data_IF_791330354437
#
_entry.id   IF_791330354437
#
_cell.length_a   1.000
_cell.length_b   1.000
_cell.length_c   1.000
_cell.angle_alpha   90.00
_cell.angle_beta   90.00
_cell.angle_gamma   90.00
#
_symmetry.space_group_name_H-M   'P 1'
#
loop_
_entity.id
_entity.type
_entity.pdbx_description
1 polymer ?
#
# COMPACT_ATOMS: atom_id res chain seq x y z
N UNK A 1 -7.18 20.87 9.01
CA UNK A 1 -6.81 21.42 7.84
C UNK A 1 -7.62 20.05 7.25
N UNK A 2 -8.82 20.38 6.76
CA UNK A 2 -10.28 19.95 6.18
C UNK A 2 -9.82 19.47 4.49
N UNK A 3 -8.77 20.28 3.80
CA UNK A 3 -8.35 19.52 2.18
C UNK A 3 -6.82 19.24 2.47
N UNK A 4 -6.22 18.24 2.78
CA UNK A 4 -4.64 17.89 2.51
C UNK A 4 -4.10 16.68 1.94
N UNK A 5 -3.18 16.68 1.52
CA UNK A 5 -2.67 15.30 0.48
C UNK A 5 -1.65 15.22 1.72
N UNK A 6 -1.75 13.77 2.06
CA UNK A 6 -0.71 13.15 3.16
C UNK A 6 0.29 12.19 2.33
N UNK A 7 1.76 12.26 2.05
CA UNK A 7 2.86 11.20 1.53
C UNK A 7 3.38 10.75 2.35
N UNK A 8 3.70 9.82 2.72
CA UNK A 8 4.22 8.90 3.61
C UNK A 8 5.60 8.10 2.78
N UNK A 9 6.86 8.60 2.93
CA UNK A 9 7.82 8.22 2.17
C UNK A 9 8.51 6.96 3.32
N UNK A 10 8.52 6.00 2.69
CA UNK A 10 9.78 5.24 3.96
C UNK A 10 11.22 4.67 3.36
N UNK A 11 11.93 5.06 3.96
CA UNK A 11 13.42 4.38 3.34
C UNK A 11 13.90 3.06 4.08
N UNK A 12 14.27 1.95 3.12
CA UNK A 12 13.99 0.60 3.11
C UNK A 12 15.73 0.15 3.21
N UNK A 13 15.82 -0.39 4.28
CA UNK A 13 17.59 -1.13 4.04
C UNK A 13 17.30 -2.72 4.14
N UNK A 14 18.33 -3.74 4.00
CA UNK A 14 18.10 -4.37 3.86
C UNK A 14 18.44 -5.56 4.91
N UNK A 15 17.74 -6.15 5.61
CA UNK A 15 18.20 -6.68 7.35
C UNK A 15 18.94 -7.52 7.42
N UNK A 16 19.24 -8.44 5.80
CA UNK A 16 20.67 -9.19 6.21
C UNK A 16 21.97 -8.88 5.89
N UNK A 17 22.61 -7.41 5.94
CA UNK A 17 23.35 -6.73 5.46
C UNK A 17 24.03 -6.01 6.85
N UNK A 18 25.01 -6.62 7.28
CA UNK A 18 25.80 -6.09 8.64
C UNK A 18 26.15 -4.79 8.55
N UNK A 19 25.56 -4.36 9.48
CA UNK A 19 26.07 -2.78 9.68
C UNK A 19 27.50 -2.33 9.42
N UNK A 20 27.79 -2.05 8.63
CA UNK A 20 29.34 -1.41 8.43
C UNK A 20 30.40 -0.57 9.55
N UNK A 21 30.89 -0.39 9.50
CA UNK A 21 31.82 0.22 10.53
C UNK A 21 31.48 2.06 10.47
N UNK A 22 30.95 2.27 9.36
CA UNK A 22 30.87 3.64 8.79
C UNK A 22 29.63 4.00 9.08
N UNK A 23 28.51 3.05 9.55
CA UNK A 23 26.98 3.23 9.71
C UNK A 23 27.30 3.46 11.35
N UNK A 24 27.91 2.11 11.98
CA UNK A 24 28.27 2.31 13.37
C UNK A 24 29.25 3.19 13.71
N UNK A 25 29.91 3.75 13.14
CA UNK A 25 30.18 5.31 13.08
C UNK A 25 29.56 7.04 13.37
N UNK A 26 28.59 6.69 11.93
CA UNK A 26 27.84 8.18 11.44
C UNK A 26 26.68 7.86 12.73
N UNK A 27 26.21 6.23 13.49
CA UNK A 27 25.55 6.61 14.69
C UNK A 27 25.72 6.68 15.46
N UNK A 28 27.10 5.95 16.14
CA UNK A 28 27.64 6.76 17.17
C UNK A 28 27.82 8.34 17.38
N UNK A 29 28.48 8.81 16.29
CA UNK A 29 28.88 10.23 15.95
C UNK A 29 27.50 11.34 15.83
N UNK A 30 25.90 10.81 16.35
CA UNK A 30 24.43 10.97 15.95
C UNK A 30 24.74 11.52 14.31
N UNK A 31 25.48 11.78 13.70
CA UNK A 31 24.77 12.09 12.27
C UNK A 31 23.93 11.14 11.62
N UNK A 32 24.25 10.20 11.73
CA UNK A 32 22.72 9.49 11.36
C UNK A 32 21.87 8.87 12.41
N UNK A 33 20.66 9.02 12.86
CA UNK A 33 19.95 8.78 13.91
C UNK A 33 19.02 8.29 13.21
N UNK A 34 18.63 7.04 13.61
CA UNK A 34 16.83 6.38 13.56
C UNK A 34 16.27 7.57 14.30
N UNK A 35 15.51 8.02 13.14
CA UNK A 35 14.44 8.66 13.52
C UNK A 35 13.35 7.66 14.31
N UNK A 36 12.95 7.93 15.87
CA UNK A 36 12.24 6.87 16.23
C UNK A 36 10.71 7.00 15.32
N UNK A 37 10.41 5.89 15.02
CA UNK A 37 8.76 5.82 14.38
C UNK A 37 8.16 4.46 14.55
N UNK A 38 6.90 4.08 14.60
CA UNK A 38 6.55 2.89 14.90
C UNK A 38 6.80 1.66 14.34
N UNK A 39 7.28 2.17 13.29
CA UNK A 39 7.64 0.42 12.36
C UNK A 39 9.49 0.47 12.33
N UNK A 40 10.01 1.10 12.80
CA UNK A 40 11.73 0.85 13.42
C UNK A 40 12.28 -0.21 13.46
N UNK A 41 11.46 -1.23 14.34
CA UNK A 41 11.80 -2.71 14.66
C UNK A 41 10.85 -3.90 14.01
N UNK A 42 10.26 -3.57 12.84
CA UNK A 42 9.52 -4.51 11.74
C UNK A 42 10.10 -5.14 10.69
N UNK A 43 10.44 -6.16 10.24
CA UNK A 43 10.50 -6.41 8.93
C UNK A 43 9.90 -6.80 8.16
N UNK A 44 9.87 -6.64 6.66
CA UNK A 44 9.41 -6.73 5.74
C UNK A 44 9.85 -7.33 4.62
N UNK A 45 8.90 -8.44 4.06
CA UNK A 45 9.32 -9.00 2.78
C UNK A 45 9.70 -7.92 1.61
N UNK A 46 10.61 -7.68 1.10
CA UNK A 46 10.74 -6.68 -0.19
C UNK A 46 10.85 -7.56 -1.88
N UNK A 47 9.65 -7.40 -2.49
CA UNK A 47 9.93 -8.13 -4.28
C UNK A 47 10.14 -6.42 -4.56
N UNK A 48 11.36 -6.72 -5.14
CA UNK A 48 11.98 -5.72 -6.49
C UNK A 48 11.12 -6.37 -7.57
N UNK A 49 10.65 -5.83 -8.10
CA UNK A 49 9.79 -6.27 -9.40
C UNK A 49 11.07 -6.24 -10.35
N UNK A 50 11.55 -7.19 -11.15
CA UNK A 50 12.05 -7.35 -12.21
C UNK A 50 11.17 -7.11 -13.55
N UNK A 51 10.73 -5.80 -14.27
CA UNK A 51 10.05 -5.64 -15.26
C UNK A 51 10.65 -4.67 -16.12
N UNK A 52 11.49 -4.63 -17.22
CA UNK A 52 11.72 -3.79 -18.29
C UNK A 52 12.67 -4.11 -18.48
N UNK A 53 13.13 -5.46 -19.17
CA UNK A 53 14.02 -5.59 -20.17
C UNK A 53 13.65 -6.05 -21.31
N UNK A 54 13.68 -4.97 -22.86
CA UNK A 54 13.55 -5.28 -23.55
C UNK A 54 14.13 -5.91 -24.57
N UNK A 55 13.32 -7.14 -25.20
CA UNK A 55 13.87 -7.65 -26.56
C UNK A 55 12.43 -8.09 -27.05
N UNK A 56 12.28 -7.60 -28.20
CA UNK A 56 12.92 -7.60 -29.54
C UNK A 56 13.10 -8.83 -30.55
N UNK A 57 12.36 -9.03 -31.51
CA UNK A 57 11.81 -9.80 -32.16
C UNK A 57 10.33 -11.28 -32.21
N UNK A 58 10.23 -11.12 -33.24
CA UNK A 58 8.84 -11.32 -34.11
C UNK A 58 8.24 -13.00 -33.78
N UNK A 59 6.94 -13.08 -34.44
CA UNK A 59 6.24 -13.80 -34.86
C UNK A 59 5.65 -15.01 -35.20
N UNK A 60 4.25 -15.59 -33.90
CA UNK A 60 3.57 -16.86 -34.22
C UNK A 60 2.09 -16.77 -34.28
N UNK A 61 1.64 -17.17 -35.10
CA UNK A 61 -0.08 -16.81 -34.95
C UNK A 61 -0.78 -18.15 -34.17
N UNK A 62 -1.69 -17.95 -33.98
CA UNK A 62 -2.83 -19.12 -33.87
C UNK A 62 -3.43 -19.74 -32.78
N UNK A 63 -4.46 -19.48 -32.41
CA UNK A 63 -5.68 -20.62 -32.01
C UNK A 63 -5.46 -21.41 -30.73
N UNK A 64 -6.94 -21.11 -30.09
CA UNK A 64 -7.68 -22.43 -29.99
C UNK A 64 -7.28 -23.28 -28.35
N UNK A 65 -8.79 -22.87 -27.49
CA UNK A 65 -9.53 -23.62 -26.55
C UNK A 65 -9.03 -24.03 -24.86
N UNK A 66 -9.68 -23.89 -24.36
CA UNK A 66 -10.53 -24.31 -22.83
C UNK A 66 -9.37 -25.50 -22.35
N UNK A 67 -9.40 -25.77 -20.57
CA UNK A 67 -9.72 -27.22 -20.51
C UNK A 67 -10.72 -27.03 -19.58
N UNK A 68 -11.79 -27.80 -19.32
CA UNK A 68 -12.09 -28.19 -17.75
C UNK A 68 -11.96 -29.23 -17.33
N UNK A 69 -12.42 -29.40 -15.80
CA UNK A 69 -13.03 -30.65 -15.06
C UNK A 69 -11.90 -31.71 -15.37
N UNK A 70 -11.98 -32.20 -13.88
CA UNK A 70 -12.37 -32.10 -12.44
C UNK A 70 -11.52 -33.62 -11.95
N UNK A 71 -11.94 -33.73 -10.47
CA UNK A 71 -11.47 -35.14 -9.48
C UNK A 71 -10.29 -34.88 -9.01
N UNK A 72 -9.74 -35.32 -8.31
CA UNK A 72 -10.26 -35.89 -6.87
C UNK A 72 -9.99 -36.30 -5.52
N UNK A 73 -10.20 -35.76 -4.83
CA UNK A 73 -9.13 -35.71 -3.41
C UNK A 73 -9.45 -37.62 -3.17
N UNK A 74 -8.27 -38.45 -2.36
CA UNK A 74 -8.94 -37.90 -0.49
C UNK A 74 -6.80 -38.33 0.06
N UNK A 75 -7.48 -37.95 1.11
CA UNK A 75 -5.84 -37.91 2.05
C UNK A 75 -5.41 -39.49 2.57
N UNK A 76 -4.16 -39.40 2.94
CA UNK A 76 -3.76 -39.53 4.40
C UNK A 76 -2.63 -39.49 4.65
N UNK A 77 -2.09 -39.03 6.10
CA UNK A 77 -1.03 -39.30 7.07
C UNK A 77 0.54 -38.88 6.55
N UNK A 78 0.90 -37.74 7.53
CA UNK A 78 1.86 -38.28 8.37
C UNK A 78 3.05 -37.59 8.03
N UNK A 79 3.36 -36.62 8.70
CA UNK A 79 4.94 -36.51 8.49
C UNK A 79 5.39 -35.03 8.64
N UNK A 80 5.54 -34.14 9.90
CA UNK A 80 6.14 -33.07 10.42
C UNK A 80 7.63 -33.30 9.72
N UNK A 81 7.91 -31.65 8.61
CA UNK A 81 8.87 -30.70 8.46
C UNK A 81 8.53 -30.71 7.06
N UNK A 82 9.32 -28.93 7.27
CA UNK A 82 9.55 -28.94 5.88
C UNK A 82 10.67 -28.20 6.04
N UNK A 83 12.20 -28.29 6.17
CA UNK A 83 12.68 -27.64 5.19
C UNK A 83 13.00 -28.69 4.04
N UNK A 84 13.18 -27.81 2.94
CA UNK A 84 13.73 -28.78 1.74
C UNK A 84 12.61 -27.64 0.37
N UNK A 85 13.56 -27.34 0.08
CA UNK A 85 13.84 -27.13 -1.82
C UNK A 85 13.20 -27.92 -3.00
N UNK A 86 12.39 -27.30 -3.84
CA UNK A 86 12.26 -26.97 -5.06
C UNK A 86 11.09 -27.02 -5.50
N UNK A 87 10.72 -25.92 -6.25
CA UNK A 87 9.33 -25.63 -7.49
C UNK A 87 9.53 -23.93 -8.01
N UNK A 88 10.73 -24.61 -9.27
CA UNK A 88 10.27 -22.96 -10.08
C UNK A 88 9.50 -22.59 -10.36
N UNK A 89 9.17 -21.69 -10.07
CA UNK A 89 7.96 -19.99 -10.60
C UNK A 89 8.99 -19.46 -10.76
N UNK A 90 9.49 -19.00 -11.65
CA UNK A 90 10.38 -17.71 -11.59
C UNK A 90 10.15 -16.49 -10.93
N UNK A 91 10.18 -17.08 -9.66
CA UNK A 91 9.65 -15.80 -8.07
C UNK A 91 10.60 -14.84 -7.77
N UNK A 92 10.22 -14.03 -8.45
CA UNK A 92 10.56 -12.49 -7.52
C UNK A 92 11.11 -12.70 -6.19
N UNK A 93 12.45 -11.85 -6.35
CA UNK A 93 13.81 -12.63 -5.01
C UNK A 93 12.75 -11.35 -3.81
N UNK A 94 12.30 -12.40 -2.97
CA UNK A 94 12.08 -11.95 -2.01
C UNK A 94 13.09 -11.20 -0.75
N UNK A 95 13.88 -9.78 -0.44
CA UNK A 95 14.24 -9.14 0.45
C UNK A 95 13.83 -8.79 1.89
N UNK A 96 14.09 -9.14 2.82
CA UNK A 96 13.92 -8.87 4.23
C UNK A 96 14.75 -7.55 4.34
N UNK A 97 13.13 -6.78 4.82
CA UNK A 97 13.69 -5.19 4.62
C UNK A 97 13.58 -4.73 6.01
N UNK A 98 14.24 -3.58 7.10
CA UNK A 98 13.46 -2.67 7.68
C UNK A 98 13.09 -1.58 7.35
N UNK A 99 12.63 -0.65 7.83
CA UNK A 99 12.33 0.98 7.72
C UNK A 99 13.21 1.62 8.37
N UNK A 100 13.74 1.90 7.84
CA UNK A 100 15.07 2.97 8.52
C UNK A 100 14.76 4.19 8.77
N UNK A 101 13.77 4.81 7.79
CA UNK A 101 13.72 6.50 8.47
C UNK A 101 12.09 6.10 7.65
N UNK A 102 10.76 6.68 8.06
CA UNK A 102 9.78 7.07 7.64
C UNK A 102 9.40 8.97 7.70
N UNK A 103 8.87 9.39 6.53
CA UNK A 103 8.68 10.71 6.54
C UNK A 103 7.27 11.18 6.35
N UNK A 104 6.63 12.15 7.06
CA UNK A 104 5.14 12.07 6.56
C UNK A 104 5.27 13.45 5.94
N UNK A 105 4.49 13.72 5.16
CA UNK A 105 4.94 15.12 4.13
C UNK A 105 3.03 15.87 4.10
N UNK A 106 3.16 16.70 4.63
CA UNK A 106 1.31 17.26 4.58
C UNK A 106 1.33 18.26 3.79
N UNK A 107 0.45 18.37 2.23
CA UNK A 107 0.61 19.60 1.44
C UNK A 107 -1.23 19.55 1.73
N UNK A 108 -1.35 21.50 1.83
CA UNK A 108 -2.71 21.38 1.58
C UNK A 108 -3.08 21.75 -0.01
N UNK A 109 -3.94 21.11 -0.39
CA UNK A 109 -4.71 21.47 -1.47
C UNK A 109 -5.77 22.26 -1.97
N UNK A 110 -5.58 23.59 -2.37
CA UNK A 110 -6.70 24.16 -3.05
C UNK A 110 -7.82 23.67 -3.21
N UNK A 111 -8.08 22.53 -3.89
CA UNK A 111 -8.91 22.00 -4.88
C UNK A 111 -10.01 21.45 -3.85
N UNK A 112 -9.26 20.61 -2.65
CA UNK A 112 -9.95 19.69 -1.93
C UNK A 112 -10.76 21.06 -0.92
N UNK A 113 -10.04 22.24 -0.40
CA UNK A 113 -10.65 23.13 0.26
C UNK A 113 -11.51 23.60 -0.41
N UNK A 114 -11.51 23.77 -1.45
CA UNK A 114 -12.62 24.03 -2.49
C UNK A 114 -13.71 23.56 -2.29
N UNK A 115 -13.61 22.12 -2.62
CA UNK A 115 -14.31 21.05 -2.81
C UNK A 115 -15.43 20.72 -0.93
N UNK A 116 -15.04 21.07 -0.52
CA UNK A 116 -14.89 21.13 1.19
C UNK A 116 -16.20 22.29 1.26
N UNK A 117 -15.89 23.10 1.14
CA UNK A 117 -16.60 24.57 1.00
C UNK A 117 -17.68 24.62 0.10
N UNK A 118 -17.59 23.97 -1.00
CA UNK A 118 -18.75 23.70 -2.05
C UNK A 118 -19.47 22.82 -1.44
N UNK A 119 -19.26 21.85 -0.84
CA UNK A 119 -20.39 20.58 -0.06
C UNK A 119 -20.66 21.13 1.30
N UNK A 120 -20.24 21.77 1.78
CA UNK A 120 -20.62 22.78 2.76
C UNK A 120 -21.97 23.59 2.52
N UNK A 121 -21.84 24.48 1.45
CA UNK A 121 -22.83 25.43 0.86
C UNK A 121 -23.92 24.81 -0.05
N UNK A 122 -23.63 22.96 -0.87
CA UNK A 122 -24.74 22.34 -1.25
C UNK A 122 -25.40 22.12 -0.01
N UNK A 123 -24.85 21.53 1.18
CA UNK A 123 -25.86 21.25 2.38
C UNK A 123 -26.29 22.34 3.22
N UNK A 124 -26.22 23.47 3.25
CA UNK A 124 -27.44 24.34 3.68
C UNK A 124 -28.15 24.75 2.99
N UNK A 125 -28.22 24.31 1.70
CA UNK A 125 -29.17 24.81 0.25
C UNK A 125 -29.60 23.68 0.17
N UNK A 126 -29.67 22.15 0.63
CA UNK A 126 -30.55 21.06 0.67
C UNK A 126 -31.14 21.04 1.91
N UNK A 127 -30.50 21.63 3.31
CA UNK A 127 -31.02 21.65 4.29
C UNK A 127 -32.38 22.77 4.43
N UNK A 128 -31.95 24.11 3.74
CA UNK A 128 -33.58 24.69 3.68
C UNK A 128 -34.45 24.45 2.67
N UNK A 129 -34.25 23.78 1.14
CA UNK A 129 -34.94 23.28 0.70
C UNK A 129 -35.45 22.25 1.41
N UNK A 130 -35.25 21.54 1.79
CA UNK A 130 -35.96 19.89 3.06
C UNK A 130 -36.98 20.70 3.83
N UNK A 131 -36.20 21.97 4.90
CA UNK A 131 -37.24 22.70 5.47
C UNK A 131 -38.83 23.07 4.50
N UNK A 132 -38.37 23.48 3.63
CA UNK A 132 -39.50 24.50 3.03
C UNK A 132 -40.74 22.95 2.02
N UNK A 133 -39.69 21.72 1.78
CA UNK A 133 -40.79 20.78 1.58
C UNK A 133 -41.42 20.00 2.24
N UNK A 134 -40.71 20.02 3.69
CA UNK A 134 -41.85 19.50 4.77
C UNK A 134 -42.88 20.46 5.60
N UNK A 135 -42.31 21.90 5.35
CA UNK A 135 -43.71 22.82 5.12
C UNK A 135 -44.60 23.28 4.30
N UNK A 136 -44.61 22.62 3.33
CA UNK A 136 -45.73 22.34 1.59
C UNK A 136 -46.19 21.13 2.08
N UNK A 137 -45.16 19.72 2.76
CA UNK A 137 -46.01 18.46 3.30
C UNK A 137 -46.87 18.41 4.39
N UNK A 138 -46.87 19.39 5.05
CA UNK A 138 -47.42 19.56 6.24
C UNK A 138 -46.68 18.70 7.43
N UNK A 139 -45.78 18.51 7.08
CA UNK A 139 -44.67 17.70 8.15
C UNK A 139 -43.42 18.75 9.02
N UNK A 140 -43.70 18.85 10.43
CA UNK A 140 -43.05 19.38 11.20
C UNK A 140 -41.78 19.10 11.34
N UNK A 141 -40.80 19.47 10.67
CA UNK A 141 -39.28 18.71 11.36
C UNK A 141 -39.27 19.14 12.42
N UNK A 142 -38.80 18.36 13.89
CA UNK A 142 -38.02 18.91 14.97
C UNK A 142 -36.43 19.16 14.64
N UNK A 143 -36.44 20.36 15.05
CA UNK A 143 -34.85 20.55 14.71
C UNK A 143 -33.77 20.07 15.32
#
# INVERSE_FOLDING_TARGET
QDGSIVLWLRALEDASVPPTLGSKLALAIGTARRLEHDEADRVFGFCCGEDDGHHGGEDGHEHGSRPGTSSSSPAAVGGEHPGGTGGGTAGRREVDVYVREKVRVESADPSLLSLAAKLTALGHVLSVARRNLAAVMGEELED
#
